data_IF_820915984261
#
_entry.id   IF_820915984261
#
_cell.length_a   1.000
_cell.length_b   1.000
_cell.length_c   1.000
_cell.angle_alpha   90.00
_cell.angle_beta   90.00
_cell.angle_gamma   90.00
#
_symmetry.space_group_name_H-M   'P 1'
#
loop_
_entity.id
_entity.type
_entity.pdbx_description
1 polymer ?
#
# COMPACT_ATOMS: atom_id res chain seq x y z
N UNK A 1 21.95 7.03 -16.98
CA UNK A 1 21.12 7.99 -16.85
C UNK A 1 21.11 8.57 -14.87
N UNK A 2 21.15 9.87 -15.01
CA UNK A 2 21.61 10.60 -14.18
C UNK A 2 19.45 10.55 -13.14
N UNK A 3 20.32 9.76 -12.06
CA UNK A 3 18.57 9.59 -11.32
C UNK A 3 18.52 10.25 -10.27
N UNK A 4 17.30 11.24 -9.40
CA UNK A 4 17.19 11.14 -8.42
C UNK A 4 15.75 10.52 -8.36
N UNK A 5 15.44 10.45 -6.83
CA UNK A 5 14.43 9.54 -5.97
C UNK A 5 13.94 10.49 -4.90
N UNK A 6 13.19 11.20 -4.93
CA UNK A 6 12.16 11.94 -4.09
C UNK A 6 11.42 11.00 -2.94
N UNK A 7 12.24 10.07 -1.75
CA UNK A 7 11.52 9.20 -0.73
C UNK A 7 12.18 9.29 0.61
N UNK A 8 10.89 9.54 1.32
CA UNK A 8 11.67 9.18 2.81
C UNK A 8 12.62 8.26 3.12
N UNK A 9 13.60 7.74 3.70
CA UNK A 9 14.80 6.79 3.96
C UNK A 9 14.63 7.00 5.87
N UNK A 10 14.99 5.39 6.32
CA UNK A 10 15.28 5.12 7.29
C UNK A 10 16.32 6.50 8.21
N UNK A 11 15.76 6.47 9.67
CA UNK A 11 14.95 6.08 10.33
C UNK A 11 13.17 6.69 10.67
N UNK A 12 13.00 6.77 9.24
CA UNK A 12 11.91 7.54 9.04
C UNK A 12 10.44 6.31 8.94
N UNK A 13 9.80 5.56 9.90
CA UNK A 13 8.94 4.41 9.89
C UNK A 13 8.27 4.77 8.83
N UNK A 14 8.77 4.55 8.00
CA UNK A 14 7.59 3.71 6.59
C UNK A 14 8.27 2.82 5.89
N UNK A 15 7.04 2.13 5.74
CA UNK A 15 7.70 0.32 4.87
C UNK A 15 7.53 1.17 3.62
N UNK A 16 7.50 2.39 3.10
CA UNK A 16 8.41 2.79 1.55
C UNK A 16 9.77 2.92 2.27
N UNK A 17 9.99 3.95 3.10
CA UNK A 17 11.39 3.93 3.18
C UNK A 17 12.03 2.76 3.13
N UNK A 18 11.76 1.84 4.01
CA UNK A 18 12.29 0.72 4.09
C UNK A 18 12.83 -0.12 2.58
N UNK A 19 11.37 -0.26 1.98
CA UNK A 19 11.38 -0.77 0.36
C UNK A 19 12.61 0.05 -0.17
N UNK A 20 12.23 1.59 0.17
CA UNK A 20 13.43 2.46 -1.00
C UNK A 20 14.85 1.31 -0.11
N UNK A 21 15.18 1.93 0.46
CA UNK A 21 16.26 1.31 1.25
C UNK A 21 16.94 -0.08 0.61
N UNK A 22 16.32 -0.83 0.45
CA UNK A 22 16.64 -1.96 -0.08
C UNK A 22 16.31 -2.05 -1.18
N UNK A 23 15.96 -1.44 -1.91
CA UNK A 23 16.17 -0.83 -3.80
C UNK A 23 17.24 -0.52 -4.36
N UNK A 24 18.33 0.87 -3.00
CA UNK A 24 19.26 1.40 -3.57
C UNK A 24 20.51 0.75 -4.04
N UNK A 25 21.01 -0.19 -3.24
CA UNK A 25 21.93 -0.85 -3.53
C UNK A 25 21.85 -1.43 -4.88
N UNK A 26 20.65 -2.08 -5.30
CA UNK A 26 20.47 -2.46 -6.99
C UNK A 26 20.46 -1.33 -7.96
N UNK A 27 20.33 -0.22 -8.01
CA UNK A 27 20.01 0.66 -8.85
C UNK A 27 21.64 1.35 -8.72
N UNK A 28 22.22 1.92 -7.66
CA UNK A 28 23.19 2.86 -7.42
C UNK A 28 24.65 1.65 -8.61
N UNK A 29 24.35 0.68 -8.55
CA UNK A 29 25.25 -0.11 -9.53
C UNK A 29 25.16 0.09 -10.94
N UNK A 30 24.03 0.51 -11.31
CA UNK A 30 23.56 0.80 -13.03
C UNK A 30 23.30 2.13 -13.27
N UNK A 31 23.16 3.35 -12.52
CA UNK A 31 22.55 4.48 -12.46
C UNK A 31 23.49 5.65 -11.88
N UNK A 32 23.55 7.06 -11.98
CA UNK A 32 23.96 7.76 -11.35
C UNK A 32 22.87 8.04 -9.98
N UNK A 33 22.94 7.83 -9.36
CA UNK A 33 21.47 7.49 -7.96
C UNK A 33 22.16 9.01 -7.18
N UNK A 34 21.15 10.01 -6.80
CA UNK A 34 20.75 10.80 -5.91
C UNK A 34 19.47 10.42 -5.15
N UNK A 35 19.62 10.62 -3.63
CA UNK A 35 18.09 10.53 -2.97
C UNK A 35 18.00 11.81 -2.05
N UNK A 36 16.69 12.60 -2.53
CA UNK A 36 16.47 13.70 -2.31
C UNK A 36 15.45 13.55 -0.93
N UNK A 37 15.80 13.90 0.69
CA UNK A 37 15.06 13.59 1.56
C UNK A 37 14.61 15.29 2.33
N UNK A 38 14.14 15.46 3.56
CA UNK A 38 13.63 16.46 3.62
C UNK A 38 15.13 17.00 4.55
N UNK A 39 15.69 16.15 5.00
CA UNK A 39 16.92 16.91 5.82
C UNK A 39 17.69 15.36 5.96
N UNK A 40 18.81 15.95 4.74
CA UNK A 40 20.21 14.94 4.79
C UNK A 40 20.75 14.22 5.96
N UNK A 41 20.86 15.46 6.96
CA UNK A 41 21.91 15.20 8.30
C UNK A 41 20.65 13.85 9.21
N UNK A 42 19.36 13.76 8.93
CA UNK A 42 18.59 12.68 9.80
C UNK A 42 18.10 11.49 8.97
N UNK A 43 18.70 11.86 7.80
CA UNK A 43 18.56 10.19 7.11
C UNK A 43 19.87 9.73 7.31
N UNK A 44 19.62 8.40 7.39
CA UNK A 44 20.63 6.74 8.47
C UNK A 44 21.59 7.01 6.35
N UNK A 45 22.53 7.22 6.16
CA UNK A 45 23.94 6.96 5.70
C UNK A 45 23.95 5.77 5.03
N UNK A 46 23.78 4.32 5.68
CA UNK A 46 23.78 3.35 5.70
C UNK A 46 22.33 2.99 4.54
N UNK A 47 21.25 3.59 5.15
CA UNK A 47 19.81 3.10 4.00
C UNK A 47 20.40 3.61 2.44
N UNK A 48 21.62 4.79 2.12
CA UNK A 48 21.87 5.53 1.07
C UNK A 48 22.60 4.38 -0.23
N UNK A 49 22.69 3.46 0.45
CA UNK A 49 23.54 2.61 0.18
C UNK A 49 24.88 3.25 -1.33
N UNK A 50 25.39 4.46 -0.96
CA UNK A 50 26.14 5.23 -1.57
C UNK A 50 26.00 5.90 -2.67
N UNK A 51 24.36 6.11 -2.60
CA UNK A 51 23.53 7.40 -3.19
C UNK A 51 24.09 8.83 -2.80
N UNK A 52 23.88 10.02 -3.07
CA UNK A 52 24.48 11.01 -2.78
C UNK A 52 22.91 11.08 -2.17
N UNK A 53 23.09 11.44 -0.96
CA UNK A 53 22.07 12.31 -0.05
C UNK A 53 21.80 13.76 -0.98
N UNK A 54 20.37 14.11 -0.80
CA UNK A 54 20.63 16.05 -0.86
C UNK A 54 18.90 16.32 -0.30
N UNK A 55 19.31 17.89 -0.16
CA UNK A 55 17.82 18.27 0.51
C UNK A 55 17.23 18.79 -0.68
N UNK A 56 15.92 18.75 -0.63
CA UNK A 56 15.10 19.38 -2.20
C UNK A 56 15.34 20.67 -2.17
N UNK A 57 16.48 21.42 -2.16
CA UNK A 57 17.36 22.66 -2.44
C UNK A 57 18.70 22.72 -3.24
N UNK A 58 19.38 21.40 -2.82
CA UNK A 58 19.82 20.96 -3.65
C UNK A 58 19.83 19.50 -4.54
N UNK A 59 18.68 19.43 -5.01
CA UNK A 59 18.04 18.94 -6.59
C UNK A 59 18.62 18.98 -7.92
N UNK A 60 19.30 18.09 -8.01
CA UNK A 60 19.75 18.24 -9.57
C UNK A 60 18.96 19.10 -10.45
N UNK A 61 18.95 20.08 -11.30
CA UNK A 61 18.00 20.39 -12.32
C UNK A 61 17.66 19.51 -13.22
N UNK A 62 18.57 18.51 -13.68
CA UNK A 62 19.04 17.95 -15.10
C UNK A 62 18.81 16.52 -14.54
N UNK A 63 18.54 16.04 -13.82
CA UNK A 63 18.88 14.58 -13.33
C UNK A 63 16.77 14.24 -13.51
N UNK A 64 16.94 12.94 -13.99
CA UNK A 64 15.38 12.37 -14.24
C UNK A 64 14.45 12.43 -12.46
N UNK A 65 13.82 13.01 -12.20
CA UNK A 65 12.82 12.49 -11.11
C UNK A 65 11.83 11.03 -10.90
N UNK A 66 12.27 10.90 -9.67
CA UNK A 66 11.14 9.47 -9.56
C UNK A 66 10.85 10.31 -8.21
N UNK A 67 9.61 10.27 -7.69
CA UNK A 67 8.97 10.35 -6.67
C UNK A 67 8.12 9.40 -6.16
N UNK A 68 8.57 8.85 -5.11
CA UNK A 68 8.18 7.90 -4.50
C UNK A 68 7.18 8.31 -3.33
N UNK A 69 5.81 7.33 -3.36
CA UNK A 69 4.61 8.07 -2.63
C UNK A 69 3.92 6.94 -2.39
N UNK A 70 3.35 7.01 -0.87
CA UNK A 70 2.45 6.13 0.02
C UNK A 70 1.61 7.18 0.53
N UNK A 71 0.50 6.85 1.61
CA UNK A 71 -0.51 7.10 1.86
C UNK A 71 0.00 8.20 3.42
N UNK A 72 0.86 8.82 3.01
CA UNK A 72 1.58 9.36 4.68
C UNK A 72 2.22 10.56 4.71
N UNK A 73 2.16 11.28 5.68
CA UNK A 73 2.62 12.75 5.32
C UNK A 73 4.56 12.50 5.20
N UNK A 74 5.15 11.13 5.62
CA UNK A 74 6.55 11.37 5.26
C UNK A 74 6.74 11.69 4.00
N UNK A 75 5.78 11.38 2.79
CA UNK A 75 5.79 11.77 1.38
C UNK A 75 5.74 13.21 1.07
N UNK A 76 5.11 14.05 2.22
CA UNK A 76 4.54 15.55 1.92
C UNK A 76 5.37 16.01 1.03
N UNK A 77 7.21 16.16 1.31
CA UNK A 77 8.33 16.92 0.59
C UNK A 77 8.03 16.54 -1.00
N UNK A 78 8.15 15.22 -1.18
CA UNK A 78 7.78 14.75 -2.45
C UNK A 78 6.96 14.86 -3.07
N UNK A 79 5.82 14.89 -2.76
CA UNK A 79 4.09 15.27 -3.40
C UNK A 79 4.13 16.48 -3.76
N UNK A 80 4.59 17.62 -2.79
CA UNK A 80 4.71 18.95 -3.21
C UNK A 80 5.49 19.43 -4.22
N UNK A 81 6.56 18.74 -4.30
CA UNK A 81 7.71 18.66 -5.35
C UNK A 81 7.28 17.91 -6.72
N UNK A 82 6.59 16.87 -6.67
CA UNK A 82 5.70 16.28 -8.08
C UNK A 82 4.67 17.32 -8.61
N UNK A 83 4.07 18.29 -7.81
CA UNK A 83 3.02 18.87 -8.55
C UNK A 83 3.45 20.29 -8.90
N UNK A 84 4.70 20.63 -8.50
CA UNK A 84 5.68 21.48 -8.95
C UNK A 84 6.20 21.07 -10.07
N UNK A 85 7.09 20.21 -10.12
CA UNK A 85 7.86 20.08 -11.38
C UNK A 85 7.62 18.43 -11.70
N UNK A 86 6.78 18.22 -12.50
CA UNK A 86 6.18 17.01 -12.62
C UNK A 86 7.66 15.78 -13.37
N UNK A 87 7.34 14.67 -12.53
CA UNK A 87 8.02 13.63 -13.18
C UNK A 87 7.72 12.26 -12.75
N UNK A 88 8.52 11.34 -12.86
CA UNK A 88 7.86 9.79 -12.47
C UNK A 88 7.07 9.40 -11.59
N UNK A 89 6.09 9.12 -11.54
CA UNK A 89 5.35 8.61 -9.71
C UNK A 89 5.85 6.98 -9.55
N UNK A 90 6.48 6.99 -8.68
CA UNK A 90 6.32 5.47 -8.10
C UNK A 90 5.17 5.13 -6.97
N UNK A 91 3.68 4.64 -7.49
CA UNK A 91 2.81 4.61 -6.31
C UNK A 91 2.68 3.45 -5.75
N UNK A 92 2.89 3.11 -4.71
CA UNK A 92 2.86 2.29 -3.43
C UNK A 92 1.48 1.58 -3.23
N UNK A 93 0.64 2.75 -3.48
CA UNK A 93 -1.36 2.71 -3.52
C UNK A 93 -1.58 3.42 -3.91
N UNK A 94 -3.31 3.19 -3.83
CA UNK A 94 -3.91 3.98 -4.89
C UNK A 94 -4.08 5.01 -4.38
N UNK A 95 -4.61 4.86 -3.13
CA UNK A 95 -5.26 6.15 -2.53
C UNK A 95 -4.26 6.78 -1.73
N UNK A 96 -4.03 8.29 -2.01
CA UNK A 96 -3.32 9.18 -1.23
C UNK A 96 -4.48 10.36 -0.05
N UNK A 97 -5.14 9.77 -0.10
CA UNK A 97 -6.36 10.75 0.79
C UNK A 97 -5.76 11.28 2.03
N UNK A 98 -4.50 10.34 2.54
CA UNK A 98 -4.19 11.13 3.92
C UNK A 98 -2.87 11.87 4.16
N UNK A 99 -2.61 11.59 2.75
CA UNK A 99 -1.07 12.73 3.11
C UNK A 99 -1.92 14.33 1.97
N UNK A 100 -2.46 14.02 0.91
CA UNK A 100 -3.49 15.04 1.13
C UNK A 100 -3.92 15.99 1.87
N UNK A 101 -5.16 15.11 2.85
CA UNK A 101 -5.72 15.76 4.27
C UNK A 101 -3.97 16.08 4.54
N UNK A 102 -3.59 15.46 5.24
CA UNK A 102 -1.95 15.83 5.87
C UNK A 102 -1.56 17.61 4.90
N UNK A 103 -1.41 17.51 4.05
CA UNK A 103 -0.76 19.00 3.03
C UNK A 103 -1.52 19.89 3.05
N UNK A 104 -2.98 19.57 3.42
CA UNK A 104 -4.02 20.48 3.30
C UNK A 104 -4.77 20.94 4.40
N UNK A 105 -5.89 19.91 5.09
CA UNK A 105 -6.43 20.24 6.45
C UNK A 105 -5.47 20.51 7.42
N UNK A 106 -4.48 19.84 7.68
CA UNK A 106 -3.85 19.73 8.85
C UNK A 106 -2.57 20.75 8.86
N UNK A 107 -2.33 21.28 7.64
CA UNK A 107 -1.43 22.75 7.21
C UNK A 107 -2.50 23.89 7.67
N UNK A 108 -3.46 23.63 7.71
CA UNK A 108 -4.42 25.35 7.99
C UNK A 108 -5.47 25.14 6.26
N UNK A 109 -4.83 24.62 5.73
CA UNK A 109 -5.48 25.17 4.10
C UNK A 109 -7.21 24.04 4.25
N UNK A 110 -7.84 24.21 4.76
CA UNK A 110 -9.43 23.81 4.68
C UNK A 110 -10.20 24.32 3.56
N UNK A 111 -9.92 24.90 2.77
CA UNK A 111 -10.39 25.56 1.77
C UNK A 111 -10.06 24.66 0.95
N UNK A 112 -8.06 24.47 0.52
CA UNK A 112 -7.52 23.77 -0.78
C UNK A 112 -7.94 22.16 -0.21
N UNK A 113 -8.05 21.44 0.47
CA UNK A 113 -9.15 20.31 0.85
C UNK A 113 -10.16 20.01 0.28
N UNK A 114 -10.87 21.17 0.93
CA UNK A 114 -12.52 21.02 0.41
C UNK A 114 -12.78 20.96 -1.18
N UNK A 115 -11.51 22.15 -2.36
CA UNK A 115 -11.76 22.32 -3.47
C UNK A 115 -11.11 20.99 -4.15
N UNK A 116 -10.17 20.22 -3.57
CA UNK A 116 -9.56 18.83 -4.29
C UNK A 116 -10.83 17.52 -4.12
N UNK A 117 -11.60 18.16 -3.30
CA UNK A 117 -12.44 16.83 -3.09
C UNK A 117 -14.05 17.58 -3.72
N UNK A 118 -13.86 18.41 -4.49
CA UNK A 118 -14.85 18.86 -5.08
C UNK A 118 -14.51 18.70 -6.33
N UNK A 119 -13.88 19.09 -6.66
CA UNK A 119 -12.71 18.92 -7.84
C UNK A 119 -13.28 17.49 -8.48
N UNK A 120 -12.25 16.63 -7.57
CA UNK A 120 -12.26 14.76 -7.72
C UNK A 120 -13.88 14.33 -8.09
N UNK A 121 -14.29 14.54 -6.65
CA UNK A 121 -15.74 14.03 -6.58
C UNK A 121 -16.94 14.85 -6.47
N UNK A 122 -17.06 16.17 -7.28
CA UNK A 122 -18.42 16.82 -7.01
C UNK A 122 -18.92 17.35 -5.79
N UNK A 123 -20.31 17.31 -5.63
CA UNK A 123 -20.84 17.96 -4.45
C UNK A 123 -20.69 17.03 -3.49
N UNK A 124 -20.43 15.49 -3.54
CA UNK A 124 -20.63 14.67 -2.54
C UNK A 124 -18.82 14.92 -1.94
N UNK A 125 -18.08 15.02 -2.97
CA UNK A 125 -16.69 15.56 -2.50
C UNK A 125 -16.55 16.46 -1.51
N UNK A 126 -17.31 17.89 -1.42
CA UNK A 126 -17.58 19.06 -0.97
C UNK A 126 -18.41 18.69 0.34
N UNK A 127 -19.44 18.10 -0.03
CA UNK A 127 -20.13 17.22 1.67
C UNK A 127 -18.80 16.81 2.50
N UNK A 128 -18.91 15.23 1.96
CA UNK A 128 -18.07 14.63 2.83
C UNK A 128 -16.69 15.06 3.72
N UNK A 129 -15.84 16.13 2.47
CA UNK A 129 -14.60 17.33 3.29
C UNK A 129 -15.17 17.88 4.35
N UNK A 130 -16.54 18.35 3.96
CA UNK A 130 -17.46 18.87 5.62
C UNK A 130 -17.19 17.88 6.81
N UNK A 131 -17.44 16.80 6.63
CA UNK A 131 -17.78 15.94 7.33
C UNK A 131 -16.38 15.29 8.26
N UNK A 132 -15.77 15.36 7.22
CA UNK A 132 -14.35 14.78 7.38
C UNK A 132 -13.36 15.89 8.33
N UNK A 133 -13.29 16.98 8.19
CA UNK A 133 -12.80 18.31 8.81
C UNK A 133 -13.34 18.37 10.14
N UNK A 134 -15.18 18.37 10.25
CA UNK A 134 -15.63 17.90 11.28
C UNK A 134 -15.16 16.54 12.55
N UNK A 135 -14.25 15.69 12.00
CA UNK A 135 -13.91 15.00 12.37
C UNK A 135 -14.49 13.36 12.72
N UNK A 136 -15.66 13.08 11.42
CA UNK A 136 -15.87 11.86 10.97
C UNK A 136 -14.70 11.29 10.07
N UNK A 137 -13.86 10.49 10.45
CA UNK A 137 -12.68 9.87 10.34
C UNK A 137 -12.83 8.24 10.18
N UNK A 138 -12.93 7.78 8.53
CA UNK A 138 -13.02 6.39 8.25
C UNK A 138 -12.10 6.03 7.17
N UNK A 139 -11.38 4.83 7.35
CA UNK A 139 -10.55 4.27 6.58
C UNK A 139 -11.19 3.83 5.14
N UNK A 140 -12.22 3.42 5.24
CA UNK A 140 -13.71 3.37 4.00
C UNK A 140 -13.49 4.91 3.19
N UNK A 141 -13.82 6.25 3.61
CA UNK A 141 -13.08 7.70 3.26
C UNK A 141 -12.20 7.19 2.21
N UNK A 142 -10.96 6.95 2.72
CA UNK A 142 -9.90 6.99 1.97
C UNK A 142 -9.36 6.22 1.08
N UNK A 143 -10.39 4.81 1.26
CA UNK A 143 -10.53 4.10 0.23
C UNK A 143 -11.34 4.46 -0.95
N UNK A 144 -12.87 5.11 -0.75
CA UNK A 144 -13.15 5.42 -1.81
C UNK A 144 -13.22 6.47 -2.63
N UNK A 145 -12.67 7.74 -2.14
CA UNK A 145 -12.24 9.11 -2.23
C UNK A 145 -10.28 8.61 -1.93
N UNK A 146 -9.75 8.53 -3.17
CA UNK A 146 -8.47 8.22 -2.82
C UNK A 146 -7.53 9.68 -3.12
N UNK A 147 -8.28 10.31 -4.19
CA UNK A 147 -7.54 12.22 -4.23
C UNK A 147 -5.74 11.79 -4.69
N UNK A 148 -5.82 10.96 -5.42
CA UNK A 148 -4.19 10.08 -6.50
C UNK A 148 -4.43 11.28 -8.15
N UNK A 149 -5.91 11.17 -8.56
CA UNK A 149 -6.23 11.57 -9.72
C UNK A 149 -5.12 12.94 -10.34
N UNK A 150 -5.82 13.89 -9.49
CA UNK A 150 -4.63 15.29 -9.50
C UNK A 150 -3.28 15.04 -9.71
N UNK A 151 -2.57 14.70 -8.94
CA UNK A 151 -1.14 13.98 -8.91
C UNK A 151 -0.59 13.46 -10.18
N UNK A 152 -1.42 11.99 -10.50
CA UNK A 152 -1.69 11.42 -11.65
C UNK A 152 -1.39 12.14 -13.03
N UNK A 153 -2.64 13.16 -13.18
CA UNK A 153 -3.22 14.10 -14.85
C UNK A 153 -1.64 14.90 -14.24
N UNK A 154 -0.87 15.21 -13.64
CA UNK A 154 0.29 16.31 -13.17
C UNK A 154 1.47 15.27 -14.00
N UNK A 155 1.20 13.92 -14.05
CA UNK A 155 2.72 12.92 -13.81
C UNK A 155 3.28 13.30 -15.11
N UNK A 156 4.29 12.69 -15.48
CA UNK A 156 5.11 12.44 -16.73
C UNK A 156 4.72 11.14 -17.31
N UNK A 157 4.53 10.10 -16.32
CA UNK A 157 4.39 8.66 -15.90
C UNK A 157 4.12 8.09 -14.65
N UNK A 158 3.51 6.87 -14.52
CA UNK A 158 2.96 6.09 -13.72
C UNK A 158 4.00 4.56 -13.88
N UNK A 159 4.65 4.77 -12.54
CA UNK A 159 5.06 3.35 -12.44
C UNK A 159 4.35 2.89 -11.09
N UNK A 160 3.34 1.64 -10.94
CA UNK A 160 2.57 1.14 -9.96
C UNK A 160 3.22 -0.01 -9.14
N UNK A 161 3.11 -0.38 -7.82
CA UNK A 161 3.22 -1.31 -7.16
C UNK A 161 2.48 -2.50 -7.47
N UNK A 162 1.17 -2.19 -7.64
CA UNK A 162 -0.43 -3.32 -7.99
C UNK A 162 -0.75 -3.13 -9.56
N UNK A 163 -1.70 -4.10 -9.91
CA UNK A 163 -1.90 -4.14 -11.41
C UNK A 163 -3.11 -3.03 -11.21
N UNK A 164 -4.03 -3.44 -9.76
CA UNK A 164 -5.06 -2.37 -9.60
C UNK A 164 -4.66 -0.71 -9.55
N UNK A 165 -3.23 -0.52 -9.14
CA UNK A 165 -3.08 1.00 -8.66
C UNK A 165 -2.53 1.33 -10.38
N UNK A 166 -2.00 0.74 -11.09
CA UNK A 166 -1.64 1.05 -12.49
C UNK A 166 -2.59 0.76 -12.98
N UNK A 167 -3.94 -0.05 -13.24
CA UNK A 167 -5.27 0.55 -14.36
C UNK A 167 -5.99 1.37 -13.87
N UNK A 168 -5.90 1.86 -12.66
CA UNK A 168 -6.29 3.29 -12.08
C UNK A 168 -5.74 4.48 -12.61
N UNK A 169 -4.62 4.50 -12.75
CA UNK A 169 -3.30 5.60 -13.39
C UNK A 169 -3.96 5.68 -14.69
N UNK A 170 -4.25 4.60 -15.37
CA UNK A 170 -4.35 4.88 -16.88
C UNK A 170 -5.61 5.06 -17.25
N UNK A 171 -6.82 4.90 -16.30
CA UNK A 171 -7.58 5.75 -16.98
C UNK A 171 -8.10 7.34 -16.21
N UNK A 172 -6.90 7.67 -15.63
CA UNK A 172 -6.72 9.35 -15.31
C UNK A 172 -6.73 9.73 -16.62
N UNK A 173 -5.96 9.69 -17.13
CA UNK A 173 -4.98 10.42 -18.72
C UNK A 173 -4.84 9.28 -19.88
N UNK A 174 -5.39 9.11 -20.78
CA UNK A 174 -5.51 8.80 -21.58
C UNK A 174 -4.43 9.14 -22.46
N UNK A 175 -3.42 7.76 -22.86
CA UNK A 175 -1.80 8.01 -23.45
C UNK A 175 -0.55 8.13 -22.17
N UNK A 176 -1.29 8.31 -20.71
CA UNK A 176 -0.43 7.98 -19.73
C UNK A 176 1.33 7.39 -20.46
N UNK A 177 1.89 7.21 -19.63
CA UNK A 177 2.76 6.05 -19.82
C UNK A 177 2.37 5.49 -18.08
N UNK A 178 1.98 3.94 -18.47
CA UNK A 178 1.82 3.85 -16.53
C UNK A 178 2.46 2.02 -17.04
N UNK A 179 3.29 1.72 -15.90
CA UNK A 179 4.02 0.28 -15.77
C UNK A 179 3.45 -0.23 -14.72
N UNK A 180 3.10 -1.48 -14.73
CA UNK A 180 3.43 -2.26 -13.42
C UNK A 180 5.10 -2.41 -12.58
N UNK A 181 5.62 -1.95 -11.72
CA UNK A 181 6.85 -2.51 -11.23
C UNK A 181 6.46 -2.50 -9.41
N UNK A 182 6.26 -4.31 -9.39
CA UNK A 182 6.10 -4.88 -8.43
C UNK A 182 7.05 -5.10 -7.20
N UNK A 183 6.26 -4.59 -5.90
CA UNK A 183 7.36 -5.08 -4.83
C UNK A 183 8.80 -5.76 -4.93
N UNK A 184 9.53 -6.37 -4.70
CA UNK A 184 10.59 -7.03 -4.50
C UNK A 184 10.67 -7.76 -2.85
N UNK A 185 10.52 -9.21 -3.09
CA UNK A 185 10.20 -10.13 -1.71
C UNK A 185 11.45 -10.39 -1.45
N UNK A 186 12.88 -9.23 -1.32
CA UNK A 186 13.65 -9.73 -0.19
C UNK A 186 14.00 -10.15 1.16
N UNK A 187 14.52 -11.29 1.37
CA UNK A 187 14.36 -11.66 2.78
C UNK A 187 16.14 -11.58 2.79
N UNK A 188 16.47 -10.67 4.56
CA UNK A 188 17.63 -10.14 4.85
C UNK A 188 18.51 -11.33 5.63
N UNK A 189 18.27 -12.34 5.28
CA UNK A 189 18.84 -13.53 5.64
C UNK A 189 19.21 -14.59 4.52
N UNK A 190 19.87 -15.23 4.72
CA UNK A 190 20.67 -16.18 3.52
C UNK A 190 21.79 -17.28 4.26
N UNK A 191 21.67 -18.22 4.29
CA UNK A 191 20.18 -19.42 4.05
C UNK A 191 19.37 -19.20 5.37
N UNK A 192 18.04 -19.02 4.87
CA UNK A 192 16.77 -19.38 6.01
C UNK A 192 16.81 -20.50 6.84
N UNK A 193 16.90 -20.28 7.77
CA UNK A 193 17.05 -21.23 9.16
C UNK A 193 15.85 -22.33 8.99
N UNK A 194 15.80 -23.33 9.15
CA UNK A 194 14.30 -23.89 9.62
C UNK A 194 13.58 -23.47 10.40
N UNK A 195 12.39 -24.18 10.23
CA UNK A 195 11.09 -23.82 11.01
C UNK A 195 11.90 -23.79 12.45
N UNK A 196 11.92 -25.17 13.09
CA UNK A 196 12.80 -25.42 14.15
C UNK A 196 14.13 -24.63 14.84
N UNK A 197 14.70 -24.39 13.82
CA UNK A 197 15.90 -23.19 14.27
C UNK A 197 15.15 -21.91 14.70
N UNK A 198 14.36 -21.23 13.85
CA UNK A 198 13.78 -20.48 13.88
C UNK A 198 13.10 -20.23 15.18
N UNK A 199 12.02 -20.95 15.44
CA UNK A 199 11.24 -21.52 16.72
C UNK A 199 12.24 -21.11 17.71
N UNK A 200 13.26 -21.93 18.19
CA UNK A 200 14.38 -22.29 19.03
C UNK A 200 14.86 -20.56 19.12
N UNK A 201 15.43 -20.06 18.16
CA UNK A 201 15.61 -19.11 18.37
C UNK A 201 14.99 -17.57 19.05
N UNK A 202 13.25 -17.64 18.83
CA UNK A 202 12.55 -16.75 19.25
C UNK A 202 11.60 -17.48 20.57
N UNK A 203 12.28 -18.25 20.91
CA UNK A 203 11.98 -18.97 22.63
C UNK A 203 10.23 -19.53 22.37
N UNK A 204 9.60 -19.92 20.95
CA UNK A 204 8.59 -20.18 21.12
C UNK A 204 8.77 -21.70 20.95
N UNK A 205 7.53 -22.74 22.02
CA UNK A 205 7.87 -23.97 21.86
C UNK A 205 7.95 -24.80 20.31
N UNK A 206 8.49 -26.30 20.17
CA UNK A 206 8.52 -26.53 18.98
C UNK A 206 7.31 -27.19 18.66
N UNK A 207 6.30 -27.69 19.39
CA UNK A 207 4.93 -28.25 19.36
C UNK A 207 3.71 -27.38 19.08
N UNK A 208 4.22 -26.13 19.58
CA UNK A 208 2.86 -25.32 19.39
C UNK A 208 2.60 -25.04 17.58
N UNK A 209 1.26 -25.00 17.23
CA UNK A 209 1.03 -23.92 16.01
C UNK A 209 1.27 -22.25 16.20
N UNK A 210 2.02 -21.83 15.11
CA UNK A 210 2.13 -20.45 15.11
C UNK A 210 1.32 -19.46 13.73
N UNK A 211 0.16 -18.95 14.11
CA UNK A 211 -0.66 -17.83 13.17
C UNK A 211 -0.12 -16.94 13.62
N UNK A 212 0.79 -15.82 12.44
CA UNK A 212 1.36 -14.66 12.53
C UNK A 212 0.77 -13.84 11.75
N UNK A 213 0.37 -12.15 12.22
CA UNK A 213 0.08 -11.22 11.69
C UNK A 213 1.39 -10.37 11.63
N UNK A 214 2.22 -10.16 10.91
CA UNK A 214 3.08 -9.31 10.70
C UNK A 214 3.04 -7.96 9.98
N UNK A 215 3.55 -6.76 11.23
CA UNK A 215 4.16 -5.47 10.49
C UNK A 215 3.20 -4.86 11.70
N UNK A 216 3.60 -3.33 11.38
CA UNK A 216 2.67 -2.50 12.13
C UNK A 216 1.15 -2.65 11.98
N UNK A 217 0.80 -2.32 13.38
CA UNK A 217 -0.58 -2.49 14.08
C UNK A 217 -1.57 -1.40 13.44
N UNK A 218 -2.22 -1.49 12.56
CA UNK A 218 -3.20 -0.83 12.39
C UNK A 218 -4.77 -1.37 12.06
N UNK A 219 -5.87 0.19 11.67
CA UNK A 219 -7.26 -0.80 11.92
C UNK A 219 -7.32 -1.51 10.41
N UNK A 220 -6.93 -1.36 9.13
CA UNK A 220 -7.13 -2.18 8.00
C UNK A 220 -6.74 -3.56 8.24
N UNK A 221 -5.84 -4.22 9.08
CA UNK A 221 -5.41 -5.36 9.53
C UNK A 221 -6.28 -6.28 9.57
N UNK A 222 -7.76 -5.92 10.53
CA UNK A 222 -8.28 -6.95 11.06
C UNK A 222 -7.81 -7.53 12.46
N UNK A 223 -7.05 -6.90 12.90
CA UNK A 223 -6.68 -7.68 14.12
C UNK A 223 -7.72 -8.32 14.92
N UNK A 224 -8.53 -7.16 15.00
CA UNK A 224 -9.81 -7.95 16.09
C UNK A 224 -10.57 -8.80 15.65
N UNK A 225 -10.95 -9.20 13.73
CA UNK A 225 -11.13 -10.15 13.59
C UNK A 225 -10.16 -11.56 13.48
N UNK A 226 -8.93 -11.17 13.80
CA UNK A 226 -8.10 -12.00 13.34
C UNK A 226 -8.05 -13.12 15.19
N UNK A 227 -8.33 -11.93 16.08
CA UNK A 227 -7.82 -12.23 17.42
C UNK A 227 -9.57 -13.18 17.71
N UNK A 228 -10.67 -12.84 17.10
CA UNK A 228 -12.31 -13.79 17.68
C UNK A 228 -11.95 -14.51 17.31
N UNK A 229 -11.26 -15.19 15.77
CA UNK A 229 -10.91 -16.75 15.25
C UNK A 229 -10.05 -17.23 15.86
N UNK A 230 -9.08 -16.99 16.19
CA UNK A 230 -7.94 -17.67 17.35
C UNK A 230 -8.14 -17.77 18.52
N UNK A 231 -9.23 -17.01 19.52
CA UNK A 231 -9.64 -17.67 20.26
C UNK A 231 -10.90 -18.78 20.44
N UNK A 232 -11.23 -18.41 19.29
CA UNK A 232 -12.51 -20.13 18.75
C UNK A 232 -11.53 -21.35 18.65
N UNK A 233 -10.32 -21.09 17.60
CA UNK A 233 -9.58 -21.80 16.96
C UNK A 233 -8.72 -22.58 18.39
N UNK A 234 -8.47 -21.65 19.77
CA UNK A 234 -8.01 -22.62 20.91
C UNK A 234 -8.64 -23.82 21.38
N UNK A 235 -9.91 -23.80 21.52
CA UNK A 235 -10.75 -24.70 21.59
C UNK A 235 -10.43 -25.81 21.34
N UNK A 236 -10.02 -25.99 20.43
CA UNK A 236 -9.51 -27.31 19.70
C UNK A 236 -8.30 -27.19 19.24
N UNK A 237 -7.23 -26.31 19.35
CA UNK A 237 -5.95 -26.07 19.59
C UNK A 237 -4.93 -25.36 20.58
N UNK A 238 -5.49 -25.93 21.93
CA UNK A 238 -5.15 -25.39 22.97
C UNK A 238 -3.52 -24.73 23.05
N UNK A 239 -2.44 -25.25 22.11
CA UNK A 239 -1.25 -24.96 22.15
C UNK A 239 -1.25 -23.36 20.97
N UNK A 240 -2.04 -23.21 20.38
CA UNK A 240 -2.42 -21.93 18.98
C UNK A 240 -1.76 -20.67 19.68
N UNK A 241 -0.49 -20.66 19.22
CA UNK A 241 0.04 -19.02 19.46
C UNK A 241 -0.73 -18.31 18.36
N UNK A 242 -0.72 -16.57 18.71
CA UNK A 242 -0.59 -15.62 18.03
C UNK A 242 0.16 -14.60 18.13
N UNK A 243 0.82 -14.69 17.05
CA UNK A 243 2.28 -13.73 16.83
C UNK A 243 1.76 -12.56 16.56
N UNK A 244 1.55 -11.08 16.87
CA UNK A 244 1.54 -9.88 16.40
C UNK A 244 2.93 -9.41 16.14
N UNK A 245 3.73 -9.69 14.75
CA UNK A 245 4.85 -9.46 14.90
C UNK A 245 4.82 -8.22 14.27
N UNK A 246 4.98 -7.26 14.90
CA UNK A 246 5.16 -5.55 14.60
C UNK A 246 4.82 -4.84 15.84
N UNK A 247 4.96 -3.69 15.42
CA UNK A 247 4.86 -2.30 16.50
C UNK A 247 3.42 -2.42 16.74
N UNK A 248 2.60 -2.24 17.77
CA UNK A 248 1.50 -1.97 18.62
C UNK A 248 1.34 -0.51 18.82
N UNK A 249 0.62 0.55 17.93
CA UNK A 249 0.12 1.71 18.47
C UNK A 249 -0.77 1.78 19.74
N UNK A 250 -0.54 2.58 20.76
CA UNK A 250 -0.95 2.50 21.97
C UNK A 250 -2.43 2.92 21.75
N UNK A 251 -2.79 3.55 20.85
CA UNK A 251 -4.09 3.66 20.34
C UNK A 251 -5.15 2.22 20.34
N UNK A 252 -4.32 1.49 19.61
CA UNK A 252 -4.96 -0.02 19.48
C UNK A 252 -5.01 -0.52 20.85
N UNK A 253 -6.28 -1.60 21.30
CA UNK A 253 -6.01 -1.87 22.54
C UNK A 253 -6.37 -3.52 22.24
N UNK A 254 -5.22 -3.70 21.71
CA UNK A 254 -4.98 -5.03 21.60
C UNK A 254 -4.93 -6.09 22.55
N UNK A 255 -4.58 -5.86 23.56
CA UNK A 255 -4.67 -6.49 24.89
C UNK A 255 -6.17 -6.48 25.39
N UNK A 256 -7.26 -5.71 24.88
CA UNK A 256 -8.19 -5.84 25.49
C UNK A 256 -9.45 -6.78 24.77
N UNK A 257 -8.80 -6.21 23.33
CA UNK A 257 -9.51 -7.27 21.80
C UNK A 257 -8.95 -8.67 22.50
N UNK A 258 -7.54 -9.18 22.66
CA UNK A 258 -7.07 -10.45 22.52
C UNK A 258 -7.80 -10.73 24.48
N UNK A 259 -7.90 -10.47 24.95
CA UNK A 259 -9.21 -10.53 26.22
C UNK A 259 -10.22 -11.52 26.01
N UNK A 260 -10.83 -10.24 25.42
CA UNK A 260 -12.56 -10.74 25.46
C UNK A 260 -12.82 -11.44 24.24
N UNK A 261 -11.53 -12.05 23.27
CA UNK A 261 -11.35 -13.35 22.68
C UNK A 261 -11.28 -14.29 23.08
N UNK A 262 -11.08 -14.55 24.21
CA UNK A 262 -9.64 -15.76 25.26
C UNK A 262 -9.08 -16.09 24.96
N UNK A 263 -8.30 -15.40 23.77
CA UNK A 263 -6.48 -15.77 23.66
C UNK A 263 -5.73 -15.86 24.50
N UNK A 264 -5.52 -15.11 25.76
CA UNK A 264 -4.99 -14.91 27.09
C UNK A 264 -3.06 -14.54 26.55
N UNK A 265 -2.83 -16.45 27.58
CA UNK A 265 -1.37 -16.34 27.05
C UNK A 265 -0.86 -16.58 25.84
N UNK A 266 -2.07 -17.10 25.00
CA UNK A 266 -1.86 -17.50 23.39
C UNK A 266 -1.65 -16.32 22.30
N UNK A 267 -1.81 -15.29 22.84
CA UNK A 267 -0.95 -13.77 22.19
C UNK A 267 0.62 -13.55 22.47
N UNK A 268 1.41 -13.42 21.37
CA UNK A 268 2.56 -12.97 21.32
C UNK A 268 2.41 -11.66 20.76
N UNK A 269 3.16 -10.85 21.21
CA UNK A 269 3.41 -9.11 20.70
C UNK A 269 5.12 -8.84 20.75
N UNK A 270 5.42 -8.64 19.38
CA UNK A 270 6.43 -7.97 19.78
C UNK A 270 7.30 -6.77 19.82
N UNK A 271 6.52 -6.20 19.44
CA UNK A 271 6.96 -4.71 19.11
C UNK A 271 7.40 -4.89 17.75
N UNK A 272 8.33 -3.65 17.62
CA UNK A 272 9.06 -3.49 16.55
C UNK A 272 10.41 -4.81 16.09
N UNK A 273 10.53 -4.66 14.95
CA UNK A 273 11.50 -5.65 14.54
C UNK A 273 12.47 -5.32 13.58
N UNK A 274 13.91 -5.78 13.67
CA UNK A 274 14.48 -5.66 12.97
C UNK A 274 13.99 -6.47 11.55
N UNK A 275 14.64 -6.18 10.31
CA UNK A 275 14.12 -6.97 9.19
C UNK A 275 14.42 -8.37 9.90
N UNK A 276 15.99 -8.69 10.11
CA UNK A 276 16.26 -10.46 10.23
C UNK A 276 15.12 -10.95 11.35
N UNK A 277 14.82 -10.36 12.45
CA UNK A 277 13.87 -11.04 13.10
C UNK A 277 12.81 -10.75 12.61
N UNK A 278 12.30 -10.00 11.37
CA UNK A 278 10.79 -10.72 11.22
C UNK A 278 11.20 -11.24 10.31
N UNK A 279 12.05 -11.79 9.33
CA UNK A 279 12.20 -12.73 8.67
C UNK A 279 12.10 -14.13 9.53
N UNK A 280 13.04 -14.40 10.74
CA UNK A 280 12.96 -15.34 11.57
C UNK A 280 11.15 -16.19 11.84
N UNK A 281 10.68 -14.61 12.35
CA UNK A 281 9.57 -14.64 12.99
C UNK A 281 8.36 -15.49 11.41
N UNK A 282 8.25 -14.57 10.21
CA UNK A 282 7.78 -15.60 9.35
C UNK A 282 8.19 -16.67 9.18
N UNK A 283 9.29 -17.80 9.46
CA UNK A 283 9.58 -19.04 8.56
C UNK A 283 9.23 -19.41 10.37
N UNK A 284 8.95 -19.01 11.32
CA UNK A 284 8.82 -19.66 12.51
C UNK A 284 7.19 -20.18 12.55
N UNK A 285 6.27 -19.32 11.65
CA UNK A 285 5.03 -19.67 11.69
C UNK A 285 4.37 -20.53 10.45
N UNK A 286 3.45 -21.30 10.91
CA UNK A 286 2.53 -21.89 10.11
C UNK A 286 1.62 -21.44 9.53
N UNK A 287 0.70 -20.23 9.55
CA UNK A 287 0.16 -19.31 9.41
C UNK A 287 -0.05 -18.01 8.98
N UNK A 288 0.43 -17.06 7.72
CA UNK A 288 0.38 -16.18 8.20
C UNK A 288 -0.80 -14.92 7.62
N UNK A 289 -1.06 -14.54 8.42
CA UNK A 289 -2.51 -13.64 8.57
C UNK A 289 -2.20 -12.16 7.86
N UNK A 290 -2.30 -12.09 6.60
CA UNK A 290 -2.00 -10.62 5.96
C UNK A 290 -3.41 -10.03 5.27
N UNK A 291 -4.51 -10.27 6.59
CA UNK A 291 -5.99 -9.56 5.73
C UNK A 291 -5.49 -8.16 5.79
N UNK A 292 -6.09 -7.16 4.93
CA UNK A 292 -6.32 -5.73 4.75
C UNK A 292 -8.21 -5.19 4.40
N UNK A 293 -8.46 -5.02 5.26
CA UNK A 293 -9.92 -4.04 4.62
C UNK A 293 -10.46 -2.42 5.28
N UNK A 294 -11.00 -1.68 4.63
CA UNK A 294 -10.82 -1.82 3.05
C UNK A 294 -8.86 -2.16 2.45
N UNK A 295 -8.96 -2.20 1.79
CA UNK A 295 -7.65 -1.80 0.49
C UNK A 295 -7.38 0.06 0.20
N UNK A 296 -6.37 0.28 0.08
CA UNK A 296 -6.48 2.16 0.02
C UNK A 296 -5.31 1.08 -2.00
N UNK A 297 -5.21 0.13 -2.00
CA UNK A 297 -4.70 -0.44 -3.96
C UNK A 297 -3.63 -0.77 -3.58
N UNK A 298 -2.90 -0.73 -2.10
CA UNK A 298 -1.60 -1.22 -1.73
C UNK A 298 -1.11 -2.91 -1.98
N UNK A 299 -0.11 -3.01 -2.40
CA UNK A 299 0.47 -4.91 -1.76
C UNK A 299 1.46 -4.57 -0.33
N UNK A 300 1.11 -5.69 0.01
CA UNK A 300 2.08 -5.56 1.55
C UNK A 300 3.31 -6.42 1.48
N UNK A 301 4.41 -5.32 1.49
CA UNK A 301 5.84 -5.95 1.48
C UNK A 301 6.02 -6.72 2.00
N UNK A 302 5.78 -7.25 3.59
CA UNK A 302 5.51 -8.08 4.49
C UNK A 302 5.00 -9.63 3.97
N UNK A 303 3.81 -9.60 2.98
CA UNK A 303 3.03 -10.72 2.44
C UNK A 303 4.00 -11.11 1.95
N UNK A 304 4.90 -10.29 0.71
CA UNK A 304 5.77 -11.03 -0.32
C UNK A 304 6.95 -11.58 0.40
N UNK A 305 7.32 -11.02 1.63
CA UNK A 305 8.34 -11.67 2.29
C UNK A 305 8.22 -13.34 3.16
N UNK A 306 6.73 -13.32 3.55
CA UNK A 306 6.06 -14.44 4.27
C UNK A 306 5.92 -15.06 3.07
N UNK A 307 5.37 -14.91 1.64
CA UNK A 307 5.71 -15.74 0.55
C UNK A 307 6.65 -16.70 -0.11
N UNK A 308 8.01 -15.41 -0.02
CA UNK A 308 9.37 -15.67 -0.08
C UNK A 308 10.19 -17.15 0.57
N UNK A 309 9.51 -16.50 2.37
CA UNK A 309 9.63 -17.55 3.31
C UNK A 309 9.40 -19.01 3.07
N UNK A 310 8.44 -19.09 2.18
CA UNK A 310 7.66 -20.25 2.19
C UNK A 310 5.97 -20.37 3.08
N UNK A 311 5.86 -19.84 3.25
CA UNK A 311 4.40 -19.70 4.38
C UNK A 311 3.35 -19.36 3.48
N UNK A 312 2.41 -20.37 3.86
CA UNK A 312 0.70 -20.11 3.38
C UNK A 312 0.30 -18.87 3.94
N UNK A 313 -0.40 -17.67 3.08
CA UNK A 313 -0.60 -16.87 3.56
C UNK A 313 -2.03 -16.66 3.13
N UNK A 314 -3.26 -16.51 4.37
CA UNK A 314 -4.61 -15.72 4.23
C UNK A 314 -4.32 -14.27 4.08
N UNK A 315 -5.22 -14.10 2.96
CA UNK A 315 -5.42 -12.28 2.15
C UNK A 315 -6.88 -12.42 2.37
N UNK A 316 -7.23 -11.23 2.00
CA UNK A 316 -8.37 -10.68 2.06
C UNK A 316 -9.15 -10.38 0.33
N UNK A 317 -10.18 -11.11 0.01
CA UNK A 317 -10.60 -11.28 -1.42
C UNK A 317 -10.79 -9.81 -1.53
N UNK A 318 -10.79 -9.65 -3.16
CA UNK A 318 -11.14 -8.02 -3.28
C UNK A 318 -10.12 -7.10 -3.50
N UNK A 319 -8.99 -7.42 -2.62
CA UNK A 319 -8.11 -6.47 -2.84
C UNK A 319 -6.73 -6.92 -3.93
N UNK A 320 -5.36 -6.23 -3.79
CA UNK A 320 -4.58 -6.62 -4.64
C UNK A 320 -3.93 -7.74 -3.94
N UNK A 321 -3.54 -8.06 -3.23
CA UNK A 321 -2.83 -9.10 -2.09
C UNK A 321 -4.34 -10.72 -2.50
N UNK A 322 -5.70 -10.47 -3.27
CA UNK A 322 -6.15 -11.32 -3.21
C UNK A 322 -6.63 -11.58 -4.41
N UNK A 323 -6.37 -10.90 -5.46
CA UNK A 323 -6.40 -10.88 -6.82
C UNK A 323 -5.14 -11.05 -7.83
N UNK A 324 -4.09 -10.69 -7.70
CA UNK A 324 -2.91 -10.47 -8.39
C UNK A 324 -1.95 -11.99 -7.94
N UNK A 325 -2.31 -12.80 -7.32
CA UNK A 325 -1.39 -13.78 -7.25
C UNK A 325 -2.59 -15.20 -8.07
N UNK A 326 -1.73 -16.00 -8.55
CA UNK A 326 -2.47 -16.69 -9.08
C UNK A 326 -2.85 -17.69 -8.20
N UNK A 327 -3.97 -18.94 -8.75
CA UNK A 327 -4.47 -19.85 -7.28
C UNK A 327 -3.59 -20.86 -6.98
N UNK A 328 -3.74 -20.74 -5.05
CA UNK A 328 -2.88 -22.13 -4.64
C UNK A 328 -1.51 -21.23 -4.21
N UNK A 329 -1.54 -19.50 -4.53
CA UNK A 329 0.15 -18.73 -4.17
C UNK A 329 -0.33 -18.47 -2.49
N UNK A 330 -1.77 -17.84 -2.63
CA UNK A 330 -2.09 -17.39 -1.36
C UNK A 330 -3.64 -18.01 -0.92
N UNK A 331 -4.37 -17.47 0.06
CA UNK A 331 -5.62 -18.06 0.37
C UNK A 331 -6.21 -16.99 0.63
N UNK A 332 -7.26 -16.61 -0.60
CA UNK A 332 -8.17 -15.11 -0.23
C UNK A 332 -9.48 -15.68 0.83
N UNK A 333 -9.87 -14.54 1.63
CA UNK A 333 -11.34 -14.89 2.66
C UNK A 333 -11.66 -13.81 2.63
N UNK A 334 -13.11 -13.53 2.20
CA UNK A 334 -14.21 -12.46 1.88
C UNK A 334 -14.34 -11.95 3.15
N UNK A 335 -13.89 -10.67 3.03
CA UNK A 335 -14.15 -9.21 3.72
C UNK A 335 -15.78 -9.13 4.24
N UNK A 336 -16.50 -9.54 3.52
CA UNK A 336 -18.31 -9.36 4.23
C UNK A 336 -18.82 -10.12 5.32
N UNK A 337 -19.96 -10.75 5.06
CA UNK A 337 -20.67 -11.33 6.45
C UNK A 337 -19.94 -11.90 7.01
N UNK A 338 -18.94 -13.37 6.21
CA UNK A 338 -19.21 -14.44 6.63
C UNK A 338 -17.42 -14.65 6.91
N UNK A 339 -17.13 -13.52 6.84
CA UNK A 339 -15.74 -13.57 7.13
C UNK A 339 -15.24 -14.15 8.79
N UNK A 340 -15.66 -13.88 9.44
CA UNK A 340 -14.80 -15.14 10.94
C UNK A 340 -15.45 -16.03 9.95
N UNK A 341 -16.04 -16.74 9.95
CA UNK A 341 -16.54 -18.06 9.66
C UNK A 341 -15.60 -18.79 8.69
N UNK A 342 -15.00 -18.29 7.61
CA UNK A 342 -14.63 -18.44 6.43
C UNK A 342 -12.95 -18.03 7.08
N UNK A 343 -12.73 -17.54 7.16
CA UNK A 343 -11.05 -17.69 7.65
C UNK A 343 -11.21 -18.03 9.15
N UNK A 344 -11.97 -18.96 10.36
CA UNK A 344 -11.91 -20.11 11.32
C UNK A 344 -11.77 -21.20 10.35
N UNK A 345 -12.33 -21.76 9.53
CA UNK A 345 -12.57 -22.50 8.57
C UNK A 345 -11.12 -22.93 7.83
N UNK A 346 -10.72 -21.64 7.01
CA UNK A 346 -9.55 -22.10 6.53
C UNK A 346 -8.36 -21.82 7.70
N UNK A 347 -7.81 -21.21 8.51
CA UNK A 347 -7.25 -21.44 9.55
C UNK A 347 -7.06 -22.75 10.12
N UNK A 348 -8.19 -23.03 10.09
CA UNK A 348 -8.27 -24.85 10.99
C UNK A 348 -7.95 -25.61 9.99
N UNK A 349 -8.43 -25.91 8.62
CA UNK A 349 -8.12 -26.82 7.55
C UNK A 349 -6.42 -26.15 7.39
N UNK A 350 -6.05 -25.48 7.63
CA UNK A 350 -4.32 -25.18 7.38
C UNK A 350 -3.63 -25.64 8.62
N UNK A 351 -4.64 -25.47 9.72
CA UNK A 351 -3.85 -26.23 11.21
C UNK A 351 -3.60 -27.23 10.77
N UNK A 352 -4.52 -28.09 10.60
CA UNK A 352 -5.08 -29.73 10.53
C UNK A 352 -3.47 -30.15 9.44
N UNK A 353 -3.58 -29.38 8.84
CA UNK A 353 -2.74 -30.74 7.17
C UNK A 353 -1.13 -30.04 7.13
N UNK A 354 -0.14 -30.41 7.70
CA UNK A 354 1.28 -30.27 7.20
C UNK A 354 1.45 -29.85 5.79
N UNK A 355 0.84 -31.01 5.06
CA UNK A 355 0.67 -31.16 3.61
C UNK A 355 0.60 -30.38 2.78
N UNK A 356 -0.87 -29.61 3.07
CA UNK A 356 -1.32 -28.61 2.58
C UNK A 356 -0.68 -27.07 2.64
N UNK A 357 -0.24 -27.20 4.21
CA UNK A 357 0.90 -25.93 4.35
C UNK A 357 2.06 -25.80 3.33
N UNK A 358 2.55 -27.11 3.37
CA UNK A 358 4.05 -27.11 2.92
C UNK A 358 3.42 -27.27 0.88
N UNK A 359 2.24 -27.28 0.33
CA UNK A 359 1.93 -27.41 -0.95
C UNK A 359 2.14 -25.54 -1.08
N UNK A 360 1.17 -24.67 -0.34
CA UNK A 360 0.75 -24.04 -0.85
C UNK A 360 2.27 -22.94 -0.56
N UNK A 361 2.95 -22.94 0.58
CA UNK A 361 3.93 -22.74 0.90
C UNK A 361 5.35 -23.00 -0.04
N UNK A 362 5.18 -23.95 -0.86
CA UNK A 362 5.68 -24.15 -2.58
C UNK A 362 5.88 -23.34 -3.30
N UNK A 363 4.30 -23.71 -3.57
CA UNK A 363 3.94 -22.41 -4.61
C UNK A 363 4.44 -20.96 -3.86
N UNK A 364 4.09 -20.82 -3.09
CA UNK A 364 4.04 -19.13 -3.44
C UNK A 364 5.52 -18.87 -2.78
N UNK A 365 7.03 -19.76 -2.35
CA UNK A 365 8.11 -19.27 -2.73
C UNK A 365 8.95 -19.24 -4.18
N UNK A 366 8.28 -20.61 -4.65
CA UNK A 366 8.29 -20.46 -6.51
C UNK A 366 8.23 -19.30 -6.94
N UNK A 367 6.70 -18.53 -6.65
CA UNK A 367 6.25 -17.65 -7.19
C UNK A 367 7.51 -16.12 -6.69
N UNK A 368 7.06 -16.08 -5.57
CA UNK A 368 8.59 -14.93 -5.05
C UNK A 368 9.17 -15.02 -5.89
N UNK A 369 9.98 -15.73 -5.98
CA UNK A 369 11.06 -15.99 -6.56
C UNK A 369 11.74 -15.91 -8.22
N UNK A 370 10.24 -16.45 -8.86
CA UNK A 370 10.00 -15.67 -10.31
C UNK A 370 9.44 -15.06 -10.26
N UNK A 371 8.49 -13.95 -9.74
CA UNK A 371 7.92 -13.07 -10.11
C UNK A 371 8.55 -11.74 -9.17
N UNK A 372 9.29 -11.38 -7.81
CA UNK A 372 9.34 -10.62 -6.95
C UNK A 372 10.66 -10.72 -6.71
N UNK A 373 11.77 -11.19 -7.68
CA UNK A 373 13.52 -11.04 -7.40
C UNK A 373 13.56 -9.43 -7.66
N UNK A 374 14.60 -9.24 -6.88
CA UNK A 374 14.93 -7.91 -6.11
C UNK A 374 15.71 -6.70 -7.39
N UNK A 375 16.46 -7.95 -8.25
CA UNK A 375 17.46 -7.43 -9.24
C UNK A 375 16.75 -7.27 -10.78
N UNK A 376 16.15 -7.96 -10.82
CA UNK A 376 14.79 -8.39 -11.45
C UNK A 376 14.16 -6.85 -11.99
N UNK A 377 13.49 -6.40 -10.66
CA UNK A 377 12.68 -5.66 -10.66
C UNK A 377 13.11 -3.95 -10.20
N UNK A 378 14.66 -4.13 -9.93
CA UNK A 378 15.18 -3.15 -10.21
C UNK A 378 15.46 -2.51 -11.58
N UNK A 379 16.08 -3.92 -12.43
CA UNK A 379 16.03 -3.48 -13.67
C UNK A 379 14.92 -3.31 -14.55
N UNK A 380 13.46 -3.91 -14.16
CA UNK A 380 12.33 -3.63 -14.62
C UNK A 380 11.95 -2.37 -14.22
N UNK A 381 12.31 -1.45 -13.08
CA UNK A 381 12.03 0.06 -13.10
C UNK A 381 12.80 0.97 -13.61
N UNK A 382 14.51 0.52 -14.40
CA UNK A 382 14.89 1.45 -14.69
C UNK A 382 14.55 1.58 -16.18
N UNK A 383 14.25 0.29 -16.80
CA UNK A 383 13.68 0.14 -17.92
C UNK A 383 12.87 0.85 -18.41
N UNK A 384 11.60 1.28 -17.19
CA UNK A 384 10.57 2.12 -17.50
C UNK A 384 10.75 3.84 -17.45
N UNK A 385 11.94 3.75 -16.40
CA UNK A 385 12.30 4.72 -16.12
C UNK A 385 12.75 5.86 -17.39
N UNK A 386 13.65 4.85 -18.16
CA UNK A 386 14.35 5.40 -19.54
C UNK A 386 13.23 5.25 -20.09
N UNK A 387 11.86 4.13 -20.81
CA UNK A 387 11.07 4.40 -21.62
C UNK A 387 10.37 5.66 -21.47
N UNK A 388 9.95 6.38 -20.39
CA UNK A 388 9.62 7.44 -19.66
C UNK A 388 10.20 8.52 -20.02
N UNK A 389 11.73 8.58 -20.05
CA UNK A 389 12.45 9.99 -20.05
C UNK A 389 11.71 10.89 -21.47
N UNK A 390 11.31 10.35 -22.66
CA UNK A 390 10.94 11.24 -23.65
C UNK A 390 9.58 11.13 -23.10
N UNK A 391 8.86 11.08 -22.45
CA UNK A 391 7.23 10.89 -22.34
C UNK A 391 7.22 12.54 -22.39
N UNK A 392 5.98 13.24 -23.08
CA UNK A 392 5.55 14.66 -23.41
C UNK A 392 4.86 15.11 -21.78
N UNK A 393 4.91 16.55 -21.74
CA UNK A 393 5.15 16.72 -20.25
C UNK A 393 3.63 17.02 -19.92
N UNK A 394 2.82 17.06 -19.04
CA UNK A 394 1.80 16.97 -18.37
C UNK A 394 0.95 18.20 -19.44
N UNK A 395 -0.22 18.41 -19.55
CA UNK A 395 -0.42 19.67 -20.05
C UNK A 395 -0.73 20.46 -18.64
N UNK A 396 -0.62 22.02 -19.17
CA UNK A 396 -0.72 23.20 -18.26
C UNK A 396 -1.66 23.01 -17.26
N UNK A 397 -1.56 23.68 -16.28
CA UNK A 397 -2.63 23.70 -15.35
C UNK A 397 -3.79 24.68 -15.70
N UNK A 398 -5.04 24.53 -16.17
CA UNK A 398 -6.37 25.11 -16.67
C UNK A 398 -6.75 25.65 -14.95
N UNK A 399 -5.95 26.67 -14.93
CA UNK A 399 -6.00 27.38 -13.56
C UNK A 399 -8.10 27.91 -13.62
N UNK A 400 -8.48 28.02 -14.76
CA UNK A 400 -9.44 27.89 -15.29
C UNK A 400 -10.39 26.97 -14.96
N UNK A 401 -10.02 25.81 -15.24
CA UNK A 401 -10.44 24.47 -15.56
C UNK A 401 -11.44 23.83 -13.85
N UNK A 402 -10.99 24.44 -12.58
CA UNK A 402 -11.89 23.92 -11.83
C UNK A 402 -13.41 24.01 -11.16
N UNK A 403 -14.28 23.99 -12.60
CA UNK A 403 -15.82 24.00 -12.19
C UNK A 403 -16.55 23.44 -13.20
N UNK A 404 -15.52 23.14 -14.87
CA UNK A 404 -16.25 22.71 -16.34
C UNK A 404 -15.35 21.24 -16.35
N UNK A 405 -15.79 19.85 -15.55
CA UNK A 405 -15.77 18.64 -15.31
C UNK A 405 -16.88 18.98 -16.25
N UNK A 406 -17.39 18.43 -17.18
CA UNK A 406 -18.66 18.06 -18.26
C UNK A 406 -19.51 16.76 -17.27
N UNK A 407 -19.55 16.99 -16.06
CA UNK A 407 -20.82 16.35 -15.07
C UNK A 407 -21.73 15.35 -15.88
N UNK A 408 -22.10 15.74 -17.53
CA UNK A 408 -22.93 15.38 -18.25
C UNK A 408 -21.93 14.28 -18.98
N UNK A 409 -20.71 14.90 -19.33
CA UNK A 409 -19.94 13.80 -20.60
C UNK A 409 -19.11 12.63 -19.28
N UNK A 410 -18.98 13.10 -17.70
CA UNK A 410 -19.21 11.92 -16.87
C UNK A 410 -19.73 11.14 -17.10
N UNK A 411 -20.86 11.29 -16.43
CA UNK A 411 -22.41 10.69 -16.58
C UNK A 411 -22.63 9.78 -17.69
N UNK A 412 -22.42 10.35 -18.59
CA UNK A 412 -22.62 9.67 -20.03
C UNK A 412 -21.27 8.45 -20.48
N UNK A 413 -20.04 8.59 -19.86
CA UNK A 413 -19.16 8.10 -19.91
C UNK A 413 -19.49 6.23 -19.12
N UNK A 414 -20.16 7.34 -17.95
CA UNK A 414 -20.36 6.10 -16.45
C UNK A 414 -21.42 5.10 -17.21
N UNK A 415 -22.65 5.89 -17.55
CA UNK A 415 -23.85 4.71 -18.44
C UNK A 415 -23.19 4.07 -19.65
N UNK A 416 -22.22 4.09 -20.12
CA UNK A 416 -21.45 3.59 -21.30
C UNK A 416 -20.56 2.21 -21.10
N UNK A 417 -20.06 2.54 -19.70
CA UNK A 417 -19.07 1.45 -18.99
C UNK A 417 -20.36 0.28 -18.25
N UNK A 418 -21.67 1.24 -17.87
CA UNK A 418 -22.63 0.02 -16.85
C UNK A 418 -23.25 -0.54 -18.11
N UNK A 419 -23.54 -0.58 -19.91
CA UNK A 419 -24.00 -0.93 -20.73
C UNK A 419 -25.40 -0.08 -20.57
N UNK A 420 -25.63 0.82 -20.27
CA UNK A 420 -26.61 1.73 -20.26
C UNK A 420 -26.58 2.53 -21.70
N UNK A 421 -28.18 2.60 -22.35
CA UNK A 421 -28.41 3.52 -23.15
C UNK A 421 -27.99 4.78 -23.52
N UNK A 422 -27.66 5.77 -22.31
CA UNK A 422 -27.43 6.95 -22.19
C UNK A 422 -27.74 7.31 -20.75
N UNK A 423 -27.25 8.73 -20.39
CA UNK A 423 -28.00 9.15 -19.52
C UNK A 423 -29.82 9.91 -19.38
N UNK A 424 -30.95 9.58 -18.91
CA UNK A 424 -31.98 10.53 -19.31
C UNK A 424 -31.81 11.54 -18.99
N UNK A 425 -32.84 12.29 -19.75
CA UNK A 425 -32.72 13.56 -20.08
C UNK A 425 -33.25 14.76 -18.61
N UNK A 426 -34.02 13.93 -17.81
CA UNK A 426 -34.23 14.60 -16.37
C UNK A 426 -32.74 14.71 -15.73
N UNK A 427 -32.04 13.18 -15.88
CA UNK A 427 -30.52 13.37 -15.13
C UNK A 427 -29.89 14.53 -15.82
N UNK A 428 -29.73 14.59 -17.21
CA UNK A 428 -28.76 15.61 -18.03
C UNK A 428 -29.31 16.62 -17.43
N UNK A 429 -30.51 17.01 -17.52
CA UNK A 429 -30.94 18.56 -17.21
C UNK A 429 -30.83 18.99 -15.85
N UNK A 430 -30.98 17.95 -15.12
CA UNK A 430 -30.45 18.75 -13.62
C UNK A 430 -29.04 18.53 -13.44
N UNK A 431 -28.40 18.03 -13.87
CA UNK A 431 -26.75 17.79 -13.76
C UNK A 431 -26.19 19.57 -14.48
N UNK A 432 -27.11 20.06 -15.54
CA UNK A 432 -26.77 21.12 -16.21
C UNK A 432 -26.96 22.03 -15.75
N UNK A 433 -27.90 22.27 -15.23
CA UNK A 433 -28.67 22.95 -13.90
C UNK A 433 -27.71 22.97 -12.38
N UNK A 434 -27.15 22.21 -12.16
CA UNK A 434 -26.25 22.47 -11.14
C UNK A 434 -24.57 22.85 -11.66
N UNK A 435 -24.49 22.60 -12.73
CA UNK A 435 -23.34 23.38 -13.11
C UNK A 435 -23.44 24.71 -13.36
N UNK A 436 -24.50 25.14 -13.92
CA UNK A 436 -25.27 26.47 -13.99
C UNK A 436 -25.29 27.28 -12.85
N UNK A 437 -25.88 26.79 -11.38
CA UNK A 437 -25.86 27.56 -10.21
C UNK A 437 -24.49 28.25 -9.74
N UNK A 438 -23.55 26.99 -10.00
CA UNK A 438 -22.46 26.68 -9.42
C UNK A 438 -21.38 27.86 -10.57
N UNK A 439 -21.69 28.30 -10.97
CA UNK A 439 -21.14 29.83 -11.55
C UNK A 439 -21.41 31.09 -11.67
N UNK A 440 -22.17 31.00 -10.33
CA UNK A 440 -22.68 32.67 -10.13
C UNK A 440 -21.61 33.32 -9.59
N UNK A 441 -21.31 34.53 -9.58
CA UNK A 441 -19.83 35.47 -8.80
C UNK A 441 -19.31 35.24 -7.55
#
# INVERSE_FOLDING_TARGET
MKLEIWSPLPPARSGVADHVAETLPLLVGRAEVGVVVPDPSEADPAAAAGAALRSPEESDPDAARLYVLGNSRWHSFAYREALRRPGVLLLHEWSLHGLVFAETFLRGDAGGYRRLMRQAYGTTGAVLAGQVMDGFCSPVIESLFPLSEHLVERSRAVAATTRFTATRAACVRPGLPVGHVPLHAALPIDPLPSREEARRALGLPADALVVTAPGLVNPLKRLDVALRVVGRLRRRWPRLLFAVAGDNPPALPLDAWAGAAGVGDGLVVTGRLSLPDLARHLVAADVVLALRFPSLGEMSAVLLRALAAGRPAVVTAGTPAGEEFPEGVVVPVDPGRYEEAELEAVVDALLASPELREAIGARARAHARRYHDPERLAGRLLEFLEGAADAPPPPPLDEGAGLGRDLVGDLQRAARELGLPGVPEDVRRRAEQLVGEGAGP
#
